data_IF_566735546971
#
_entry.id   IF_566735546971
#
_cell.length_a   1.000
_cell.length_b   1.000
_cell.length_c   1.000
_cell.angle_alpha   90.00
_cell.angle_beta   90.00
_cell.angle_gamma   90.00
#
_symmetry.space_group_name_H-M   'P 1'
#
loop_
_entity.id
_entity.type
_entity.pdbx_description
1 polymer ?
#
# COMPACT_ATOMS: atom_id res chain seq x y z
N UNK A 1 -6.37 -21.50 2.77
CA UNK A 1 -6.74 -22.40 1.95
C UNK A 1 -7.60 -23.36 1.96
N UNK A 2 -8.75 -23.86 1.13
CA UNK A 2 -9.51 -25.33 1.32
C UNK A 2 -8.12 -26.32 1.62
N UNK A 3 -8.28 -27.44 2.22
CA UNK A 3 -7.63 -28.43 2.55
C UNK A 3 -7.25 -29.24 1.37
N UNK A 4 -6.18 -29.61 1.01
CA UNK A 4 -5.45 -29.90 -0.12
C UNK A 4 -5.48 -29.36 -1.35
N UNK A 5 -5.73 -27.85 -1.31
CA UNK A 5 -5.48 -27.08 -2.46
C UNK A 5 -4.07 -27.14 -2.47
N UNK A 6 -3.78 -27.11 -3.45
CA UNK A 6 -1.94 -26.52 -4.06
C UNK A 6 -1.60 -25.67 -3.15
N UNK A 7 -0.40 -25.11 -2.24
CA UNK A 7 0.05 -24.20 -2.05
C UNK A 7 1.17 -23.82 -2.89
N UNK A 8 1.51 -22.36 -3.35
CA UNK A 8 2.07 -21.48 -3.89
C UNK A 8 3.19 -21.52 -3.72
N UNK A 9 4.31 -22.14 -3.95
CA UNK A 9 6.30 -21.70 -2.36
C UNK A 9 6.87 -20.52 -3.49
N UNK A 10 6.17 -19.37 -3.15
CA UNK A 10 5.90 -17.92 -2.90
C UNK A 10 7.93 -17.37 -2.99
N UNK A 11 8.44 -18.65 -1.80
CA UNK A 11 9.46 -17.97 -1.41
C UNK A 11 10.79 -18.48 -2.70
N UNK A 12 10.62 -20.14 -2.49
CA UNK A 12 11.52 -20.34 -4.14
C UNK A 12 11.12 -20.01 -5.55
N UNK A 13 9.87 -19.29 -5.38
CA UNK A 13 9.87 -18.44 -6.89
C UNK A 13 10.20 -17.03 -6.81
N UNK A 14 10.64 -16.49 -5.93
CA UNK A 14 10.90 -14.70 -5.96
C UNK A 14 12.60 -15.63 -5.95
N UNK A 15 13.27 -16.47 -5.25
CA UNK A 15 14.23 -17.52 -5.45
C UNK A 15 15.23 -17.15 -6.60
N UNK A 16 13.96 -17.96 -7.15
CA UNK A 16 14.33 -18.35 -8.86
C UNK A 16 14.34 -17.31 -9.83
N UNK A 17 13.39 -16.39 -9.36
CA UNK A 17 13.68 -15.19 -10.02
C UNK A 17 14.60 -14.08 -9.88
N UNK A 18 15.17 -14.12 -8.93
CA UNK A 18 16.07 -13.40 -8.58
C UNK A 18 17.52 -14.02 -9.34
N UNK A 19 18.00 -15.64 -9.01
CA UNK A 19 18.93 -15.75 -9.39
C UNK A 19 18.63 -15.95 -11.25
N UNK A 20 17.73 -16.27 -12.00
CA UNK A 20 18.01 -16.17 -13.49
C UNK A 20 18.08 -14.56 -14.07
N UNK A 21 17.75 -13.79 -13.68
CA UNK A 21 17.81 -12.17 -13.71
C UNK A 21 19.13 -11.61 -13.31
N UNK A 22 19.28 -11.74 -12.03
CA UNK A 22 20.17 -11.63 -11.95
C UNK A 22 20.36 -10.32 -10.90
N UNK A 23 18.99 -9.79 -11.41
CA UNK A 23 18.35 -8.80 -10.47
C UNK A 23 18.37 -8.49 -9.32
N UNK A 24 18.74 -6.99 -8.48
CA UNK A 24 18.23 -7.25 -6.88
C UNK A 24 16.78 -7.25 -6.72
N UNK A 25 16.61 -7.84 -5.31
CA UNK A 25 15.03 -8.35 -5.26
C UNK A 25 15.17 -7.35 -3.40
N UNK A 26 14.03 -7.29 -3.13
CA UNK A 26 13.17 -6.97 -2.48
C UNK A 26 12.74 -8.67 -1.60
N UNK A 27 13.03 -8.28 -0.01
CA UNK A 27 12.32 -9.81 0.63
C UNK A 27 11.09 -8.93 1.05
N UNK A 28 10.45 -8.72 0.27
CA UNK A 28 8.86 -8.30 0.69
C UNK A 28 7.81 -9.59 1.54
N UNK A 29 7.98 -10.58 0.94
CA UNK A 29 7.38 -11.56 1.83
C UNK A 29 8.09 -12.04 3.49
N UNK A 30 9.71 -11.73 3.69
CA UNK A 30 9.57 -12.34 5.19
C UNK A 30 9.37 -10.63 5.90
N UNK A 31 9.64 -9.51 5.52
CA UNK A 31 9.45 -8.86 5.79
C UNK A 31 7.50 -8.59 6.29
N UNK A 32 6.71 -8.73 5.46
CA UNK A 32 5.69 -8.62 5.82
C UNK A 32 4.88 -10.04 6.68
N UNK A 33 6.18 -11.12 6.54
CA UNK A 33 5.41 -12.28 7.59
C UNK A 33 5.87 -11.80 8.78
N UNK A 34 6.73 -11.24 9.20
CA UNK A 34 7.69 -10.43 10.51
C UNK A 34 6.24 -9.89 11.15
N UNK A 35 5.62 -9.44 10.63
CA UNK A 35 3.87 -8.51 11.03
C UNK A 35 2.77 -9.38 10.61
N UNK A 36 2.77 -10.50 10.58
CA UNK A 36 1.68 -11.48 10.55
C UNK A 36 0.45 -11.33 11.12
N UNK A 37 0.88 -10.91 12.22
CA UNK A 37 0.07 -10.58 13.90
C UNK A 37 -0.66 -9.47 13.47
N UNK A 38 -0.33 -8.35 12.87
CA UNK A 38 -0.98 -7.14 12.62
C UNK A 38 -1.59 -6.76 11.60
N UNK A 39 -2.46 -5.39 11.19
CA UNK A 39 -3.82 -5.71 10.19
C UNK A 39 -3.20 -5.27 9.15
N UNK A 40 -1.82 -5.54 8.25
CA UNK A 40 -0.89 -5.33 7.59
C UNK A 40 -1.61 -5.85 6.12
N UNK A 41 -2.84 -6.79 5.87
CA UNK A 41 -3.98 -6.39 4.55
C UNK A 41 -5.72 -6.48 5.04
N UNK A 42 -6.27 -6.20 4.02
CA UNK A 42 -7.39 -5.85 4.32
C UNK A 42 -7.80 -6.73 3.76
N UNK A 43 -9.66 -7.78 5.14
CA UNK A 43 -9.92 -8.68 5.41
C UNK A 43 -10.93 -8.60 4.00
N UNK A 44 -11.69 -8.06 3.37
CA UNK A 44 -12.22 -7.18 2.51
C UNK A 44 -11.69 -6.98 1.09
N UNK A 45 -10.67 -6.86 0.73
CA UNK A 45 -9.56 -6.21 -0.19
C UNK A 45 -8.75 -7.16 -0.22
N UNK A 46 -8.61 -7.45 -1.47
CA UNK A 46 -6.69 -7.26 -2.24
C UNK A 46 -5.57 -6.82 -1.72
N UNK A 47 -5.71 -5.66 -1.05
CA UNK A 47 -5.20 -4.76 -1.09
C UNK A 47 -4.04 -4.72 0.54
N UNK A 48 -2.47 -4.18 0.86
CA UNK A 48 -2.34 -4.24 2.32
C UNK A 48 -3.07 -2.84 2.59
N UNK A 49 -3.00 -2.49 3.75
CA UNK A 49 -3.45 -1.65 4.93
C UNK A 49 -2.23 -0.59 4.80
N UNK A 50 -2.40 0.94 5.37
CA UNK A 50 -1.40 1.43 5.36
C UNK A 50 -0.39 1.01 6.14
N UNK A 51 -0.42 0.29 7.31
CA UNK A 51 0.42 -0.38 7.79
C UNK A 51 1.18 -1.32 7.37
N UNK A 52 0.77 -2.27 6.58
CA UNK A 52 1.38 -3.02 5.17
C UNK A 52 2.35 -2.46 5.14
N UNK A 53 1.47 -1.33 3.89
CA UNK A 53 2.72 -0.69 2.99
C UNK A 53 3.42 0.23 3.75
N UNK A 54 3.62 0.40 4.60
CA UNK A 54 4.74 1.57 5.52
C UNK A 54 5.85 0.03 5.90
N UNK A 55 5.75 -1.39 5.88
CA UNK A 55 6.59 -1.99 6.35
C UNK A 55 7.15 -1.98 5.29
N UNK A 56 5.91 -2.48 4.10
CA UNK A 56 6.51 -2.89 2.75
C UNK A 56 8.04 -1.66 2.14
N UNK A 57 7.55 -0.67 2.34
CA UNK A 57 8.56 0.64 2.17
C UNK A 57 9.69 0.69 2.75
N UNK A 58 9.35 0.23 4.41
CA UNK A 58 10.96 0.05 4.77
C UNK A 58 11.76 -1.12 4.75
N UNK A 59 11.16 -2.20 3.69
CA UNK A 59 11.95 -3.16 3.42
C UNK A 59 12.57 -2.74 1.77
N UNK A 60 12.11 -1.85 1.52
CA UNK A 60 12.16 -1.54 -0.15
C UNK A 60 13.49 -0.07 0.22
N UNK A 61 13.03 0.86 1.22
CA UNK A 61 14.14 1.54 1.38
C UNK A 61 15.29 0.85 2.31
N UNK A 62 15.09 -0.34 2.75
CA UNK A 62 16.88 -0.63 3.33
C UNK A 62 17.62 -1.59 2.65
N UNK A 63 16.54 -2.41 1.17
CA UNK A 63 17.35 -2.73 0.65
C UNK A 63 17.86 -1.76 -0.52
N UNK A 64 17.85 -0.18 -0.75
CA UNK A 64 17.96 0.57 -1.47
C UNK A 64 19.59 1.01 -0.73
N UNK A 65 19.86 1.06 1.11
CA UNK A 65 20.55 1.05 1.79
C UNK A 65 20.05 2.84 2.02
N UNK A 66 18.91 2.96 2.08
CA UNK A 66 18.16 4.28 2.97
C UNK A 66 17.52 3.55 4.15
N UNK A 67 17.65 5.01 4.46
CA UNK A 67 17.08 4.72 6.65
C UNK A 67 15.49 5.00 6.55
N UNK A 68 14.73 3.77 7.34
CA UNK A 68 13.74 3.45 7.09
C UNK A 68 12.78 4.42 8.08
N UNK A 69 11.44 4.55 7.12
CA UNK A 69 10.60 5.64 7.65
C UNK A 69 10.43 5.07 9.38
N UNK A 70 9.61 5.79 9.99
CA UNK A 70 9.67 6.07 11.68
C UNK A 70 7.99 6.11 12.10
N UNK A 71 7.52 5.36 12.56
CA UNK A 71 6.00 4.87 12.68
C UNK A 71 5.82 6.30 13.65
N UNK A 72 6.83 6.99 14.25
CA UNK A 72 6.68 8.27 14.83
C UNK A 72 6.14 9.66 14.15
N UNK A 73 7.04 9.04 12.45
CA UNK A 73 6.96 10.70 11.88
C UNK A 73 5.43 10.82 11.00
N UNK A 74 4.54 9.51 11.47
CA UNK A 74 3.41 9.85 10.52
C UNK A 74 2.03 9.81 12.27
N UNK A 75 1.22 10.52 12.12
CA UNK A 75 -0.20 10.43 12.58
C UNK A 75 -1.28 9.88 12.07
N UNK A 76 -1.45 8.61 12.23
CA UNK A 76 -2.96 7.65 12.66
C UNK A 76 -3.85 8.72 12.33
N UNK A 77 -5.22 8.55 11.32
CA UNK A 77 -6.28 9.28 11.04
C UNK A 77 -6.93 8.08 10.12
N UNK A 78 -8.15 7.57 11.55
CA UNK A 78 -9.04 6.93 10.68
C UNK A 78 -10.60 7.51 9.79
N UNK A 79 -9.97 7.13 8.22
CA UNK A 79 -10.65 7.89 7.20
C UNK A 79 -11.83 7.52 6.77
N UNK A 80 -12.27 6.19 7.13
CA UNK A 80 -13.23 5.08 6.83
C UNK A 80 -13.63 3.97 7.98
N UNK A 81 -14.57 3.87 8.16
CA UNK A 81 -14.91 2.54 8.84
C UNK A 81 -15.96 1.41 8.26
N UNK A 82 -16.13 1.99 6.64
CA UNK A 82 -17.13 0.75 6.48
C UNK A 82 -16.90 0.70 4.51
N UNK A 83 -15.54 0.41 4.92
CA UNK A 83 -15.00 -0.19 3.49
C UNK A 83 -14.82 -1.73 3.42
N UNK A 84 -15.72 -1.69 2.16
CA UNK A 84 -15.51 -3.25 1.71
C UNK A 84 -15.34 -3.34 0.24
N UNK A 85 -14.51 -4.19 0.22
CA UNK A 85 -13.33 -4.10 -1.12
C UNK A 85 -13.74 -5.41 -1.71
N UNK A 86 -12.67 -5.43 -2.79
CA UNK A 86 -13.27 -6.06 -4.27
C UNK A 86 -13.41 -7.56 -3.94
N UNK A 87 -12.77 -8.36 -2.86
CA UNK A 87 -12.71 -9.75 -2.32
C UNK A 87 -14.34 -9.83 -1.85
N UNK A 88 -14.58 -8.75 -0.76
CA UNK A 88 -16.14 -8.87 0.07
C UNK A 88 -17.33 -8.73 -1.50
N UNK A 89 -16.85 -7.92 -2.44
CA UNK A 89 -17.81 -8.06 -4.06
C UNK A 89 -17.54 -9.12 -4.82
N UNK A 90 -16.81 -9.49 -5.06
CA UNK A 90 -16.83 -11.28 -5.87
C UNK A 90 -16.91 -12.21 -5.06
N UNK A 91 -16.67 -12.08 -3.77
CA UNK A 91 -16.84 -13.64 -3.36
C UNK A 91 -18.14 -14.47 -2.62
N UNK A 92 -19.05 -12.76 -2.52
CA UNK A 92 -20.72 -13.50 -2.32
C UNK A 92 -20.57 -13.51 -0.76
N UNK A 93 -19.01 -13.34 0.24
CA UNK A 93 -19.22 -13.08 1.70
C UNK A 93 -19.77 -11.72 2.07
N UNK A 94 -20.58 -11.88 2.23
CA UNK A 94 -21.21 -10.56 2.49
C UNK A 94 -21.61 -10.03 4.23
N UNK A 95 -21.47 -11.14 5.02
CA UNK A 95 -21.20 -11.14 6.31
C UNK A 95 -20.10 -11.00 7.06
N UNK A 96 -18.66 -10.98 6.87
CA UNK A 96 -17.42 -9.83 7.08
C UNK A 96 -17.99 -8.73 7.10
N UNK A 97 -17.44 -8.36 8.71
CA UNK A 97 -17.56 -6.86 9.17
C UNK A 97 -16.79 -5.87 8.10
N UNK A 98 -17.09 -4.85 7.61
CA UNK A 98 -16.02 -3.62 6.92
C UNK A 98 -14.96 -3.51 7.91
N UNK A 99 -14.04 -3.14 6.92
CA UNK A 99 -12.58 -2.71 6.92
C UNK A 99 -12.63 -1.27 7.10
N UNK A 100 -11.57 -0.45 8.25
CA UNK A 100 -10.96 0.60 8.06
C UNK A 100 -10.08 1.04 7.83
N UNK A 101 -10.08 2.28 6.52
CA UNK A 101 -9.34 2.83 5.91
C UNK A 101 -8.83 3.70 7.01
N UNK A 102 -7.28 4.01 7.12
CA UNK A 102 -6.70 4.83 8.19
C UNK A 102 -5.17 5.38 7.08
N UNK A 103 -5.44 6.74 7.18
CA UNK A 103 -4.09 7.44 6.78
C UNK A 103 -3.19 7.88 7.85
N UNK A 104 -2.21 7.76 7.50
CA UNK A 104 -0.83 8.12 8.15
C UNK A 104 -0.13 9.46 7.54
N UNK A 105 -0.66 10.60 8.41
CA UNK A 105 -0.31 11.61 7.95
C UNK A 105 0.80 12.24 8.47
N UNK A 106 2.14 12.61 7.18
CA UNK A 106 3.48 13.47 8.17
C UNK A 106 2.86 15.26 8.27
N UNK A 107 4.00 15.50 8.80
CA UNK A 107 3.55 16.96 8.74
C UNK A 107 4.66 17.83 7.50
N UNK A 108 5.25 16.34 6.61
CA UNK A 108 5.90 17.53 5.42
C UNK A 108 4.93 17.76 4.76
N UNK A 109 5.86 18.97 4.09
CA UNK A 109 4.84 19.68 2.86
C UNK A 109 5.21 18.81 1.58
N UNK A 110 3.90 17.69 1.07
CA UNK A 110 4.26 16.74 -0.19
C UNK A 110 3.65 17.63 -1.19
N UNK A 111 4.22 17.58 -2.48
CA UNK A 111 3.61 18.09 -3.89
C UNK A 111 3.28 16.83 -5.20
N UNK A 112 2.67 16.73 -4.99
CA UNK A 112 1.53 15.24 -5.70
C UNK A 112 1.21 15.60 -7.32
N UNK A 113 2.27 14.88 -8.32
CA UNK A 113 2.24 15.15 -9.60
C UNK A 113 1.67 13.93 -9.84
N UNK A 114 0.19 13.84 -10.78
CA UNK A 114 -0.39 12.65 -11.79
C UNK A 114 0.16 13.03 -13.07
N UNK A 115 -0.15 11.99 -13.91
CA UNK A 115 -0.40 12.07 -15.12
C UNK A 115 -1.58 11.30 -15.43
N UNK A 116 -2.31 11.98 -16.14
CA UNK A 116 -3.66 11.46 -16.64
C UNK A 116 -3.75 11.67 -18.57
N UNK A 117 -3.97 10.63 -18.79
CA UNK A 117 -3.73 10.32 -20.59
C UNK A 117 -2.56 11.61 -20.96
N UNK A 118 -1.89 11.22 -20.77
CA UNK A 118 -0.42 11.96 -21.06
C UNK A 118 -0.22 13.72 -20.38
N UNK A 119 -1.37 13.66 -19.96
CA UNK A 119 -1.06 15.42 -19.22
C UNK A 119 -0.79 15.55 -17.99
N UNK A 120 -0.01 16.45 -17.44
CA UNK A 120 0.38 16.62 -15.90
C UNK A 120 -0.91 17.44 -15.17
N UNK A 121 -1.24 16.67 -13.98
CA UNK A 121 -2.24 17.65 -13.50
C UNK A 121 -1.86 17.47 -11.78
N UNK A 122 -2.12 18.60 -11.47
CA UNK A 122 -2.13 18.02 -9.25
C UNK A 122 -2.32 17.49 -8.49
N UNK A 123 -2.18 16.78 -8.32
CA UNK A 123 -2.51 14.72 -7.40
C UNK A 123 -2.77 15.44 -6.13
N UNK A 124 -3.20 14.23 -5.54
CA UNK A 124 -3.24 14.50 -3.76
C UNK A 124 -2.83 13.36 -3.30
N UNK A 125 -1.70 13.19 -2.29
CA UNK A 125 -1.86 11.61 -2.05
C UNK A 125 -2.93 11.39 -0.76
N UNK A 126 -3.91 11.95 -0.59
CA UNK A 126 -5.12 11.43 -0.01
C UNK A 126 -6.61 11.92 -0.50
N UNK A 127 -7.33 11.50 -1.53
CA UNK A 127 -8.17 12.32 -1.97
C UNK A 127 -9.36 11.82 -1.28
N UNK A 128 -9.77 12.48 -0.48
CA UNK A 128 -10.73 12.14 0.18
C UNK A 128 -12.76 12.05 -0.38
N UNK A 129 -12.38 12.48 -1.64
CA UNK A 129 -13.62 12.69 -2.75
C UNK A 129 -14.07 11.32 -2.81
N UNK A 130 -12.93 10.05 -3.00
CA UNK A 130 -13.56 8.66 -3.07
C UNK A 130 -14.25 8.18 -1.94
N UNK A 131 -13.97 8.78 -0.69
CA UNK A 131 -14.17 8.17 1.15
C UNK A 131 -16.01 8.03 0.31
N UNK A 132 -16.73 9.28 -0.19
CA UNK A 132 -18.16 8.93 -0.55
C UNK A 132 -18.66 7.71 -1.49
N UNK A 133 -17.12 7.15 -1.94
CA UNK A 133 -17.62 6.61 -3.39
C UNK A 133 -17.37 4.60 -2.76
N UNK A 134 -17.88 3.68 -3.60
CA UNK A 134 -17.93 2.45 -3.02
C UNK A 134 -16.14 1.84 -3.07
N UNK A 135 -15.93 2.42 -4.40
CA UNK A 135 -13.96 1.99 -4.62
C UNK A 135 -13.35 3.39 -3.35
N UNK A 136 -13.52 3.37 -2.29
CA UNK A 136 -12.68 3.77 -1.34
C UNK A 136 -11.63 3.71 -1.45
N UNK A 137 -11.05 3.09 -1.79
CA UNK A 137 -9.35 2.89 -1.77
C UNK A 137 -8.23 3.78 -2.53
N UNK A 138 -9.16 4.24 -3.92
CA UNK A 138 -8.95 4.98 -4.70
C UNK A 138 -8.33 6.36 -4.33
N UNK A 139 -9.29 6.45 -2.64
CA UNK A 139 -8.39 7.57 -2.02
C UNK A 139 -6.70 7.69 -1.76
N UNK A 140 -6.01 7.02 -1.49
CA UNK A 140 -4.54 6.92 -2.05
C UNK A 140 -4.26 6.81 -3.63
N UNK A 141 -3.88 8.07 -3.36
CA UNK A 141 -3.20 9.18 -4.74
C UNK A 141 -4.53 9.03 -5.71
N UNK A 142 -5.47 9.25 -5.64
CA UNK A 142 -6.87 9.49 -6.61
C UNK A 142 -6.98 8.52 -7.09
N UNK A 143 -6.69 7.25 -7.15
CA UNK A 143 -7.04 6.47 -7.90
C UNK A 143 -5.88 5.76 -8.76
N UNK A 144 -6.20 4.57 -9.83
CA UNK A 144 -5.27 3.75 -10.66
C UNK A 144 -4.73 4.93 -11.04
N UNK A 145 -2.95 5.47 -11.43
CA UNK A 145 -1.93 6.85 -11.78
C UNK A 145 -1.46 6.09 -13.08
N UNK A 146 -1.21 5.99 -14.62
CA UNK A 146 -0.01 5.45 -14.87
C UNK A 146 1.41 5.96 -14.30
N UNK A 147 1.08 7.56 -13.96
CA UNK A 147 2.53 7.89 -13.34
C UNK A 147 2.64 8.59 -12.22
N UNK A 148 2.58 9.02 -10.88
CA UNK A 148 2.63 9.27 -9.56
C UNK A 148 4.19 10.39 -9.30
N UNK A 149 4.29 11.10 -9.05
CA UNK A 149 5.30 11.61 -8.52
C UNK A 149 5.08 12.21 -7.03
N UNK A 150 5.79 12.22 -6.05
CA UNK A 150 5.63 12.59 -4.98
C UNK A 150 7.18 13.23 -4.72
N UNK A 151 7.05 14.80 -4.31
CA UNK A 151 7.98 15.45 -3.87
C UNK A 151 8.00 15.88 -2.34
N UNK A 152 8.73 15.66 -1.61
CA UNK A 152 9.08 16.39 -0.54
C UNK A 152 9.52 17.74 -0.19
N UNK A 153 9.09 18.70 -0.07
CA UNK A 153 8.97 20.13 -0.51
C UNK A 153 9.99 20.40 0.78
N UNK A 154 9.81 19.83 2.24
CA UNK A 154 10.44 20.10 2.88
C UNK A 154 12.06 19.68 3.13
N UNK A 155 12.39 19.06 2.20
CA UNK A 155 13.90 18.68 2.28
C UNK A 155 14.82 19.68 0.89
N UNK A 156 13.90 20.86 0.34
CA UNK A 156 14.11 21.65 -0.44
C UNK A 156 14.73 22.88 0.24
N UNK A 157 14.76 23.03 0.95
CA UNK A 157 15.27 24.24 1.82
C UNK A 157 16.40 24.10 2.37
N UNK A 158 17.58 23.43 1.87
CA UNK A 158 18.79 23.49 1.56
C UNK A 158 20.24 24.15 1.03
#
# INVERSE_FOLDING_TARGET
LPQGAPSFDQAAFIQSAAEKTGLPTVDLLGALTEHAGEPIYYRTDHHWTTCGAFYGANALLTALGKEPLKETDFTPEIASTDFNGTLYSTSGIHWLAPDTIEYWVSEDDLRVTSWKSGKEEPGRLYDRSYLEHKDKYSSFLGGNQPLCVLENLSLIHI
#
